data_IF_667297080057
#
_entry.id   IF_667297080057
#
_cell.length_a   1.000
_cell.length_b   1.000
_cell.length_c   1.000
_cell.angle_alpha   90.00
_cell.angle_beta   90.00
_cell.angle_gamma   90.00
#
_symmetry.space_group_name_H-M   'P 1'
#
loop_
_entity.id
_entity.type
_entity.pdbx_description
1 polymer ?
2 non-polymer ?
3 non-polymer ?
4 non-polymer ?
5 non-polymer ?
6 water ?
#
# COMPACT_ATOMS: atom_id res chain seq x y z
N UNK A 1 0.38 -3.97 -16.32
CA UNK A 1 -0.84 -4.04 -15.46
C UNK A 1 -0.52 -4.41 -14.02
N UNK A 2 -1.05 -3.62 -13.09
CA UNK A 2 -0.85 -3.86 -11.67
C UNK A 2 -2.08 -4.60 -11.11
N UNK A 3 -1.87 -5.33 -10.02
CA UNK A 3 -2.96 -6.04 -9.38
C UNK A 3 -3.07 -5.62 -7.92
N UNK A 4 -4.31 -5.42 -7.46
CA UNK A 4 -4.57 -5.02 -6.09
C UNK A 4 -5.62 -5.91 -5.46
N UNK A 5 -5.51 -6.10 -4.16
CA UNK A 5 -6.44 -6.96 -3.44
C UNK A 5 -6.92 -6.31 -2.15
N UNK A 6 -8.22 -6.04 -2.07
CA UNK A 6 -8.83 -5.43 -0.90
C UNK A 6 -9.88 -6.33 -0.27
N UNK A 7 -10.33 -5.94 0.91
CA UNK A 7 -11.36 -6.69 1.63
C UNK A 7 -12.24 -5.64 2.31
N UNK A 8 -13.55 -5.88 2.31
CA UNK A 8 -14.45 -4.93 2.93
C UNK A 8 -15.61 -5.61 3.62
N UNK A 9 -16.50 -4.80 4.20
CA UNK A 9 -17.64 -5.38 4.88
C UNK A 9 -18.98 -4.75 4.54
N UNK A 10 -20.01 -5.57 4.59
CA UNK A 10 -21.39 -5.13 4.34
C UNK A 10 -22.00 -5.38 5.71
N UNK A 11 -22.05 -4.33 6.52
CA UNK A 11 -22.54 -4.43 7.89
C UNK A 11 -23.96 -3.93 8.10
N UNK A 12 -24.73 -4.70 8.86
CA UNK A 12 -26.12 -4.37 9.13
C UNK A 12 -26.34 -4.08 10.62
N UNK A 13 -27.24 -3.14 10.88
CA UNK A 13 -27.62 -2.77 12.24
C UNK A 13 -29.14 -2.56 12.22
N UNK A 14 -29.87 -3.38 12.97
CA UNK A 14 -31.32 -3.25 13.03
C UNK A 14 -31.94 -3.08 11.64
N UNK A 15 -31.58 -3.96 10.71
CA UNK A 15 -32.14 -3.89 9.37
C UNK A 15 -31.52 -2.92 8.38
N UNK A 16 -30.69 -1.99 8.86
CA UNK A 16 -30.05 -1.03 7.96
C UNK A 16 -28.61 -1.40 7.64
N UNK A 17 -28.12 -0.95 6.48
CA UNK A 17 -26.75 -1.24 6.05
C UNK A 17 -25.84 -0.01 6.14
N UNK A 18 -24.59 -0.26 6.53
CA UNK A 18 -23.59 0.78 6.68
C UNK A 18 -22.88 1.12 5.37
N UNK A 19 -22.93 2.39 4.96
CA UNK A 19 -22.28 2.81 3.73
C UNK A 19 -21.34 3.99 4.00
N UNK A 20 -20.43 4.24 3.06
CA UNK A 20 -19.50 5.35 3.14
C UNK A 20 -19.57 6.10 1.81
N UNK A 21 -19.35 7.42 1.85
CA UNK A 21 -19.37 8.21 0.63
C UNK A 21 -17.92 8.53 0.28
N UNK A 22 -17.52 8.12 -0.91
CA UNK A 22 -16.15 8.31 -1.38
C UNK A 22 -15.88 9.75 -1.80
N UNK A 23 -14.60 10.10 -1.98
CA UNK A 23 -14.21 11.44 -2.39
C UNK A 23 -14.87 11.86 -3.71
N UNK A 24 -15.20 10.86 -4.53
CA UNK A 24 -15.83 11.10 -5.82
C UNK A 24 -17.34 11.27 -5.67
N UNK A 25 -17.80 11.24 -4.42
CA UNK A 25 -19.21 11.38 -4.08
C UNK A 25 -20.05 10.16 -4.42
N UNK A 26 -19.41 8.99 -4.45
CA UNK A 26 -20.15 7.77 -4.71
C UNK A 26 -20.28 7.01 -3.39
N UNK A 27 -21.49 6.55 -3.10
CA UNK A 27 -21.72 5.79 -1.89
C UNK A 27 -21.32 4.36 -2.22
N UNK A 28 -20.55 3.74 -1.33
CA UNK A 28 -20.09 2.38 -1.53
C UNK A 28 -19.88 1.73 -0.18
N UNK A 29 -19.22 0.57 -0.17
CA UNK A 29 -18.95 -0.16 1.07
C UNK A 29 -17.54 0.12 1.58
N UNK A 30 -17.37 0.14 2.91
CA UNK A 30 -16.05 0.38 3.49
C UNK A 30 -15.10 -0.79 3.18
N UNK A 31 -13.90 -0.48 2.70
CA UNK A 31 -12.94 -1.51 2.34
C UNK A 31 -11.50 -1.01 2.36
N UNK A 32 -10.56 -1.92 2.22
CA UNK A 32 -9.16 -1.54 2.22
C UNK A 32 -8.23 -2.64 1.73
N UNK A 33 -7.02 -2.22 1.36
CA UNK A 33 -6.01 -3.14 0.87
C UNK A 33 -5.65 -4.18 1.94
N UNK A 34 -5.49 -5.42 1.52
CA UNK A 34 -5.12 -6.47 2.45
C UNK A 34 -3.63 -6.29 2.70
N UNK A 35 -3.28 -5.85 3.89
CA UNK A 35 -1.88 -5.60 4.24
C UNK A 35 -1.09 -6.87 4.53
N UNK A 36 0.24 -6.80 4.37
CA UNK A 36 1.10 -7.96 4.63
C UNK A 36 0.85 -8.43 6.06
N UNK A 37 0.61 -9.73 6.23
CA UNK A 37 0.37 -10.24 7.56
C UNK A 37 -1.10 -10.31 7.96
N UNK A 38 -2.00 -9.96 7.04
CA UNK A 38 -3.43 -10.00 7.33
C UNK A 38 -4.18 -10.99 6.44
N UNK A 39 -5.20 -11.61 7.02
CA UNK A 39 -6.07 -12.50 6.26
C UNK A 39 -7.15 -11.51 5.84
N UNK A 40 -7.86 -11.78 4.74
CA UNK A 40 -8.91 -10.85 4.30
C UNK A 40 -9.95 -10.52 5.36
N UNK A 41 -10.33 -11.48 6.19
CA UNK A 41 -11.31 -11.23 7.24
C UNK A 41 -10.80 -10.18 8.21
N UNK A 42 -9.52 -10.24 8.52
CA UNK A 42 -8.92 -9.27 9.44
C UNK A 42 -8.92 -7.88 8.83
N UNK A 43 -8.65 -7.81 7.53
CA UNK A 43 -8.62 -6.54 6.83
C UNK A 43 -10.01 -5.91 6.85
N UNK A 44 -11.02 -6.70 6.48
CA UNK A 44 -12.40 -6.23 6.42
C UNK A 44 -12.86 -5.61 7.74
N UNK A 45 -12.66 -6.32 8.84
CA UNK A 45 -13.08 -5.82 10.14
C UNK A 45 -12.34 -4.55 10.51
N UNK A 46 -11.04 -4.56 10.33
CA UNK A 46 -10.21 -3.40 10.64
C UNK A 46 -10.60 -2.19 9.78
N UNK A 47 -10.77 -2.41 8.48
CA UNK A 47 -11.12 -1.33 7.57
C UNK A 47 -12.50 -0.73 7.84
N UNK A 48 -13.47 -1.57 8.21
CA UNK A 48 -14.78 -1.04 8.52
C UNK A 48 -14.64 -0.07 9.70
N UNK A 49 -13.90 -0.47 10.72
CA UNK A 49 -13.70 0.39 11.91
C UNK A 49 -12.92 1.67 11.59
N UNK A 50 -11.83 1.55 10.85
CA UNK A 50 -11.03 2.72 10.52
C UNK A 50 -11.76 3.72 9.63
N UNK A 51 -12.61 3.20 8.75
CA UNK A 51 -13.36 4.05 7.82
C UNK A 51 -14.68 4.60 8.36
N UNK A 52 -15.30 3.87 9.29
CA UNK A 52 -16.59 4.30 9.83
C UNK A 52 -16.62 4.42 11.35
N UNK A 53 -15.64 3.85 12.02
CA UNK A 53 -15.61 3.91 13.48
C UNK A 53 -16.63 2.96 14.07
N UNK A 54 -17.05 1.99 13.26
CA UNK A 54 -18.03 1.01 13.71
C UNK A 54 -17.38 -0.36 13.80
N UNK A 55 -17.62 -1.05 14.92
CA UNK A 55 -17.07 -2.37 15.12
C UNK A 55 -18.10 -3.40 14.68
N UNK A 56 -17.69 -4.30 13.80
CA UNK A 56 -18.60 -5.32 13.33
C UNK A 56 -18.00 -6.70 13.49
N UNK A 57 -18.84 -7.72 13.43
CA UNK A 57 -18.40 -9.08 13.56
C UNK A 57 -18.84 -9.84 12.32
N UNK A 58 -17.91 -10.58 11.72
CA UNK A 58 -18.20 -11.32 10.52
C UNK A 58 -19.12 -12.52 10.74
N UNK A 59 -20.15 -12.62 9.92
CA UNK A 59 -21.12 -13.71 9.99
C UNK A 59 -20.75 -14.76 8.94
N UNK A 60 -20.27 -14.30 7.79
CA UNK A 60 -19.87 -15.19 6.72
C UNK A 60 -19.33 -14.40 5.54
N UNK A 61 -18.70 -15.12 4.61
CA UNK A 61 -18.14 -14.54 3.40
C UNK A 61 -19.30 -14.32 2.42
N UNK A 62 -19.33 -13.18 1.77
CA UNK A 62 -20.40 -12.87 0.82
C UNK A 62 -20.00 -13.20 -0.61
N UNK A 63 -18.84 -12.72 -1.02
CA UNK A 63 -18.38 -12.97 -2.37
C UNK A 63 -17.25 -12.04 -2.75
N UNK A 64 -16.79 -12.16 -3.99
CA UNK A 64 -15.70 -11.37 -4.50
C UNK A 64 -16.08 -10.65 -5.78
N UNK A 65 -15.57 -9.43 -5.96
CA UNK A 65 -15.83 -8.67 -7.17
C UNK A 65 -14.50 -8.20 -7.74
N UNK A 66 -14.50 -7.90 -9.04
CA UNK A 66 -13.32 -7.45 -9.74
C UNK A 66 -13.61 -6.19 -10.55
N UNK A 67 -12.60 -5.37 -10.73
CA UNK A 67 -12.74 -4.18 -11.57
C UNK A 67 -11.42 -3.59 -11.96
N UNK A 68 -11.39 -3.00 -13.15
CA UNK A 68 -10.22 -2.34 -13.68
C UNK A 68 -10.40 -0.85 -13.44
N UNK A 69 -9.30 -0.16 -13.17
CA UNK A 69 -9.36 1.30 -13.01
C UNK A 69 -8.01 1.86 -13.43
N UNK A 70 -7.99 3.13 -13.85
CA UNK A 70 -6.74 3.77 -14.23
C UNK A 70 -6.45 4.93 -13.28
N UNK A 71 -5.18 5.25 -13.12
CA UNK A 71 -4.75 6.35 -12.25
C UNK A 71 -3.51 6.93 -12.91
N UNK A 72 -3.61 8.18 -13.33
CA UNK A 72 -2.51 8.86 -13.98
C UNK A 72 -1.95 8.01 -15.12
N UNK A 73 -2.86 7.34 -15.84
CA UNK A 73 -2.44 6.51 -16.97
C UNK A 73 -2.14 5.06 -16.67
N UNK A 74 -1.90 4.72 -15.41
CA UNK A 74 -1.63 3.33 -15.04
C UNK A 74 -2.92 2.55 -14.97
N UNK A 75 -2.88 1.27 -15.33
CA UNK A 75 -4.07 0.45 -15.26
C UNK A 75 -3.91 -0.59 -14.16
N UNK A 76 -4.92 -0.68 -13.30
CA UNK A 76 -4.86 -1.61 -12.19
C UNK A 76 -6.07 -2.54 -12.19
N UNK A 77 -5.81 -3.83 -12.00
CA UNK A 77 -6.89 -4.82 -11.93
C UNK A 77 -7.07 -5.13 -10.45
N UNK A 78 -8.21 -4.71 -9.92
CA UNK A 78 -8.49 -4.87 -8.50
C UNK A 78 -9.58 -5.87 -8.13
N UNK A 79 -9.33 -6.58 -7.04
CA UNK A 79 -10.22 -7.59 -6.52
C UNK A 79 -10.61 -7.23 -5.08
N UNK A 80 -11.89 -7.34 -4.75
CA UNK A 80 -12.34 -7.05 -3.38
C UNK A 80 -13.18 -8.19 -2.83
N UNK A 81 -12.77 -8.72 -1.68
CA UNK A 81 -13.51 -9.80 -1.03
C UNK A 81 -14.39 -9.16 0.03
N UNK A 82 -15.70 -9.45 -0.02
CA UNK A 82 -16.63 -8.87 0.94
C UNK A 82 -17.21 -9.86 1.94
N UNK A 83 -17.38 -9.40 3.17
CA UNK A 83 -17.93 -10.22 4.25
C UNK A 83 -19.18 -9.60 4.88
N UNK A 84 -20.11 -10.46 5.27
CA UNK A 84 -21.34 -10.02 5.92
C UNK A 84 -21.00 -9.79 7.39
N UNK A 85 -21.44 -8.66 7.93
CA UNK A 85 -21.14 -8.33 9.32
C UNK A 85 -22.36 -7.86 10.10
N UNK A 86 -22.34 -8.11 11.40
CA UNK A 86 -23.43 -7.66 12.27
C UNK A 86 -22.86 -6.54 13.13
N UNK A 87 -23.67 -5.52 13.37
CA UNK A 87 -23.25 -4.38 14.18
C UNK A 87 -22.93 -4.69 15.64
N UNK A 88 -21.73 -4.32 16.07
CA UNK A 88 -21.30 -4.55 17.45
C UNK A 88 -21.26 -3.37 18.41
N UNK A 89 -20.68 -2.26 17.95
CA UNK A 89 -20.58 -1.05 18.77
C UNK A 89 -20.04 0.10 17.94
N UNK A 90 -20.34 1.33 18.37
CA UNK A 90 -19.86 2.50 17.66
C UNK A 90 -20.93 3.28 16.91
N UNK A 91 -20.58 4.51 16.52
CA UNK A 91 -21.48 5.38 15.78
C UNK A 91 -20.79 5.84 14.50
N UNK A 92 -21.44 5.64 13.33
CA UNK A 92 -20.86 6.04 12.06
C UNK A 92 -20.21 7.42 12.06
N UNK A 93 -18.99 7.47 11.57
CA UNK A 93 -18.22 8.70 11.48
C UNK A 93 -17.17 8.43 10.39
N UNK A 94 -16.99 9.38 9.46
CA UNK A 94 -16.03 9.22 8.37
C UNK A 94 -14.55 9.32 8.73
N UNK A 95 -13.74 8.52 8.05
CA UNK A 95 -12.30 8.54 8.29
C UNK A 95 -11.84 9.78 7.53
N UNK A 96 -10.53 9.95 7.45
CA UNK A 96 -9.98 11.11 6.76
C UNK A 96 -9.98 10.85 5.26
N UNK A 97 -10.18 9.59 4.88
CA UNK A 97 -10.19 9.21 3.47
C UNK A 97 -11.58 9.17 2.85
N UNK A 98 -12.62 9.31 3.68
CA UNK A 98 -13.98 9.29 3.17
C UNK A 98 -14.74 10.55 3.55
N UNK A 99 -15.80 10.86 2.80
CA UNK A 99 -16.58 12.06 3.06
C UNK A 99 -17.64 11.85 4.13
N UNK A 100 -18.15 10.62 4.24
CA UNK A 100 -19.17 10.35 5.24
C UNK A 100 -19.37 8.85 5.44
N UNK A 101 -20.04 8.51 6.54
CA UNK A 101 -20.34 7.13 6.89
C UNK A 101 -21.72 7.18 7.53
N UNK A 102 -22.64 6.35 7.06
CA UNK A 102 -23.99 6.36 7.61
C UNK A 102 -24.83 5.12 7.32
N UNK A 103 -25.76 4.82 8.24
CA UNK A 103 -26.66 3.68 8.07
C UNK A 103 -27.84 4.10 7.21
N UNK A 104 -28.27 3.22 6.31
CA UNK A 104 -29.38 3.49 5.42
C UNK A 104 -30.36 2.34 5.33
N UNK A 105 -31.65 2.65 5.17
CA UNK A 105 -32.62 1.56 5.07
C UNK A 105 -32.25 0.83 3.78
N UNK A 106 -32.52 -0.47 3.73
CA UNK A 106 -32.18 -1.25 2.55
C UNK A 106 -32.62 -0.57 1.25
N UNK A 107 -33.87 -0.11 1.23
CA UNK A 107 -34.43 0.54 0.06
C UNK A 107 -33.65 1.73 -0.45
N UNK A 108 -33.26 2.63 0.46
CA UNK A 108 -32.50 3.80 0.05
C UNK A 108 -31.09 3.41 -0.38
N UNK A 109 -30.54 2.40 0.28
CA UNK A 109 -29.19 1.91 -0.03
C UNK A 109 -29.13 1.44 -1.48
N UNK A 110 -30.19 0.75 -1.93
CA UNK A 110 -30.23 0.26 -3.29
C UNK A 110 -30.11 1.39 -4.31
N UNK A 111 -30.76 2.50 -4.02
CA UNK A 111 -30.75 3.66 -4.91
C UNK A 111 -29.43 4.43 -4.87
N UNK A 112 -28.74 4.39 -3.73
CA UNK A 112 -27.48 5.11 -3.59
C UNK A 112 -26.30 4.39 -4.25
N UNK A 113 -26.27 3.06 -4.16
CA UNK A 113 -25.17 2.30 -4.75
C UNK A 113 -25.06 2.53 -6.25
N UNK A 114 -23.84 2.58 -6.77
CA UNK A 114 -23.62 2.81 -8.19
C UNK A 114 -22.83 1.72 -8.89
N UNK A 115 -21.71 1.32 -8.32
CA UNK A 115 -20.87 0.30 -8.94
C UNK A 115 -21.59 -1.02 -9.14
N UNK A 116 -21.37 -1.62 -10.31
CA UNK A 116 -21.99 -2.89 -10.67
C UNK A 116 -21.76 -3.93 -9.58
N UNK A 117 -20.50 -4.05 -9.18
CA UNK A 117 -20.13 -5.00 -8.15
C UNK A 117 -20.83 -4.79 -6.82
N UNK A 118 -20.98 -3.52 -6.43
CA UNK A 118 -21.64 -3.20 -5.16
C UNK A 118 -23.10 -3.66 -5.16
N UNK A 119 -23.78 -3.46 -6.28
CA UNK A 119 -25.16 -3.88 -6.39
C UNK A 119 -25.26 -5.39 -6.32
N UNK A 120 -24.34 -6.07 -6.99
CA UNK A 120 -24.33 -7.52 -7.01
C UNK A 120 -24.02 -8.06 -5.61
N UNK A 121 -23.02 -7.47 -4.95
CA UNK A 121 -22.64 -7.90 -3.61
C UNK A 121 -23.77 -7.64 -2.62
N UNK A 122 -24.42 -6.49 -2.74
CA UNK A 122 -25.51 -6.17 -1.83
C UNK A 122 -26.64 -7.18 -1.93
N UNK A 123 -27.03 -7.54 -3.15
CA UNK A 123 -28.10 -8.52 -3.33
C UNK A 123 -27.73 -9.85 -2.71
N UNK A 124 -26.47 -10.23 -2.84
CA UNK A 124 -26.01 -11.49 -2.27
C UNK A 124 -26.01 -11.41 -0.76
N UNK A 125 -25.62 -10.25 -0.24
CA UNK A 125 -25.58 -10.02 1.19
C UNK A 125 -26.97 -10.06 1.81
N UNK A 126 -27.95 -9.53 1.08
CA UNK A 126 -29.33 -9.51 1.57
C UNK A 126 -29.91 -10.91 1.68
N UNK A 127 -29.66 -11.74 0.69
CA UNK A 127 -30.17 -13.11 0.72
C UNK A 127 -29.50 -13.87 1.84
N UNK A 128 -28.20 -13.66 1.97
CA UNK A 128 -27.40 -14.35 2.98
C UNK A 128 -27.71 -13.97 4.42
N UNK A 129 -28.08 -12.71 4.66
CA UNK A 129 -28.35 -12.27 6.02
C UNK A 129 -29.66 -12.79 6.60
N UNK A 130 -30.59 -13.18 5.73
CA UNK A 130 -31.87 -13.70 6.21
C UNK A 130 -31.61 -14.98 7.00
N UNK A 131 -30.58 -15.70 6.59
CA UNK A 131 -30.19 -16.95 7.24
C UNK A 131 -29.73 -16.72 8.67
N UNK A 132 -29.07 -15.59 8.91
CA UNK A 132 -28.56 -15.26 10.22
C UNK A 132 -29.52 -14.42 11.05
N UNK A 133 -30.79 -14.42 10.66
CA UNK A 133 -31.81 -13.67 11.38
C UNK A 133 -31.33 -12.24 11.59
N UNK A 134 -30.61 -11.72 10.59
CA UNK A 134 -30.07 -10.37 10.65
C UNK A 134 -30.99 -9.39 9.93
N UNK B 1 0.53 -16.59 -2.67
CA UNK B 1 1.40 -15.89 -1.70
C UNK B 1 1.39 -14.39 -1.97
N UNK B 2 1.39 -13.59 -0.91
CA UNK B 2 1.38 -12.15 -1.05
C UNK B 2 2.66 -11.67 -1.71
N UNK B 3 2.53 -10.67 -2.57
CA UNK B 3 3.69 -10.11 -3.25
C UNK B 3 3.69 -8.61 -3.10
N UNK B 4 4.88 -8.05 -2.89
CA UNK B 4 5.04 -6.61 -2.74
C UNK B 4 6.06 -6.12 -3.75
N UNK B 5 5.83 -4.90 -4.23
CA UNK B 5 6.70 -4.31 -5.24
C UNK B 5 7.13 -2.91 -4.82
N UNK B 6 8.43 -2.76 -4.61
CA UNK B 6 9.00 -1.48 -4.21
C UNK B 6 10.03 -1.01 -5.24
N UNK B 7 10.47 0.23 -5.07
CA UNK B 7 11.46 0.84 -5.93
C UNK B 7 12.31 1.76 -5.05
N UNK B 8 13.61 1.81 -5.33
CA UNK B 8 14.48 2.64 -4.54
C UNK B 8 15.59 3.25 -5.35
N UNK B 9 16.41 4.07 -4.70
CA UNK B 9 17.51 4.70 -5.40
C UNK B 9 18.85 4.59 -4.71
N UNK B 10 19.89 4.54 -5.54
CA UNK B 10 21.26 4.50 -5.06
C UNK B 10 21.77 5.83 -5.60
N UNK B 11 21.77 6.85 -4.74
CA UNK B 11 22.16 8.20 -5.13
C UNK B 11 23.59 8.52 -4.71
N UNK B 12 24.37 9.04 -5.66
CA UNK B 12 25.77 9.41 -5.44
C UNK B 12 25.99 10.92 -5.51
N UNK B 13 26.88 11.42 -4.65
CA UNK B 13 27.25 12.83 -4.62
C UNK B 13 28.75 12.64 -4.58
N UNK B 14 29.40 12.96 -5.70
CA UNK B 14 30.84 12.78 -5.83
C UNK B 14 31.13 11.34 -5.42
N UNK B 15 32.17 11.14 -4.61
CA UNK B 15 32.50 9.79 -4.17
C UNK B 15 31.71 9.22 -3.00
N UNK B 16 30.57 9.82 -2.68
CA UNK B 16 29.76 9.34 -1.57
C UNK B 16 28.40 8.83 -2.02
N UNK B 17 27.82 7.94 -1.22
CA UNK B 17 26.52 7.38 -1.52
C UNK B 17 25.59 7.68 -0.36
N UNK B 18 24.32 7.89 -0.67
CA UNK B 18 23.31 8.20 0.33
C UNK B 18 22.67 6.93 0.90
N UNK B 19 22.73 6.79 2.22
CA UNK B 19 22.16 5.62 2.88
C UNK B 19 21.23 6.06 4.01
N UNK B 20 20.32 5.18 4.40
CA UNK B 20 19.41 5.45 5.49
C UNK B 20 19.49 4.28 6.46
N UNK B 21 19.19 4.53 7.73
CA UNK B 21 19.19 3.46 8.72
C UNK B 21 17.74 3.15 9.04
N UNK B 22 17.39 1.87 8.91
CA UNK B 22 16.03 1.40 9.16
C UNK B 22 15.71 1.25 10.63
N UNK B 23 14.41 1.14 10.97
CA UNK B 23 14.02 1.00 12.38
C UNK B 23 14.65 -0.26 12.98
N UNK B 24 15.04 -1.18 12.11
CA UNK B 24 15.64 -2.44 12.55
C UNK B 24 17.15 -2.28 12.72
N UNK B 25 17.62 -1.05 12.59
CA UNK B 25 19.04 -0.72 12.74
C UNK B 25 19.98 -1.24 11.66
N UNK B 26 19.48 -1.34 10.43
CA UNK B 26 20.30 -1.82 9.33
C UNK B 26 20.45 -0.70 8.31
N UNK B 27 21.68 -0.49 7.85
CA UNK B 27 21.91 0.54 6.84
C UNK B 27 21.50 -0.03 5.50
N UNK B 28 20.72 0.74 4.75
CA UNK B 28 20.27 0.30 3.44
C UNK B 28 19.99 1.53 2.58
N UNK B 29 19.37 1.31 1.42
CA UNK B 29 19.03 2.39 0.48
C UNK B 29 17.58 2.81 0.66
N UNK B 30 17.27 4.09 0.40
CA UNK B 30 15.88 4.50 0.55
C UNK B 30 15.02 3.85 -0.51
N UNK B 31 13.84 3.38 -0.12
CA UNK B 31 12.94 2.73 -1.06
C UNK B 31 11.52 2.76 -0.51
N UNK B 32 10.57 2.36 -1.34
CA UNK B 32 9.19 2.36 -0.88
C UNK B 32 8.29 1.65 -1.88
N UNK B 33 7.09 1.32 -1.43
CA UNK B 33 6.12 0.64 -2.28
C UNK B 33 5.69 1.53 -3.44
N UNK B 34 5.54 0.93 -4.61
CA UNK B 34 5.11 1.67 -5.79
C UNK B 34 3.62 1.92 -5.64
N UNK B 35 3.24 3.18 -5.58
CA UNK B 35 1.83 3.53 -5.46
C UNK B 35 1.14 3.26 -6.79
N UNK B 36 -0.18 2.99 -6.75
CA UNK B 36 -1.00 2.70 -7.94
C UNK B 36 -0.77 3.57 -9.17
N UNK B 37 -0.66 4.88 -8.99
CA UNK B 37 -0.46 5.74 -10.14
C UNK B 37 0.98 6.08 -10.50
N UNK B 38 1.94 5.35 -9.92
CA UNK B 38 3.36 5.64 -10.18
C UNK B 38 4.11 4.61 -11.01
N UNK B 39 5.11 5.08 -11.72
CA UNK B 39 6.01 4.22 -12.48
C UNK B 39 7.10 3.98 -11.44
N UNK B 40 7.82 2.85 -11.50
CA UNK B 40 8.86 2.66 -10.48
C UNK B 40 9.86 3.80 -10.38
N UNK B 41 10.14 4.46 -11.50
CA UNK B 41 11.08 5.59 -11.49
C UNK B 41 10.58 6.73 -10.61
N UNK B 42 9.28 6.97 -10.64
CA UNK B 42 8.69 8.04 -9.85
C UNK B 42 8.69 7.70 -8.37
N UNK B 43 8.49 6.43 -8.05
CA UNK B 43 8.48 5.97 -6.67
C UNK B 43 9.88 6.15 -6.06
N UNK B 44 10.90 5.73 -6.81
CA UNK B 44 12.28 5.84 -6.34
C UNK B 44 12.64 7.28 -6.01
N UNK B 45 12.36 8.20 -6.93
CA UNK B 45 12.67 9.61 -6.69
C UNK B 45 11.92 10.16 -5.49
N UNK B 46 10.62 9.87 -5.41
CA UNK B 46 9.80 10.36 -4.29
C UNK B 46 10.25 9.82 -2.93
N UNK B 47 10.59 8.54 -2.88
CA UNK B 47 11.00 7.93 -1.62
C UNK B 47 12.34 8.47 -1.12
N UNK B 48 13.29 8.68 -2.02
CA UNK B 48 14.57 9.23 -1.60
C UNK B 48 14.29 10.60 -1.01
N UNK B 49 13.51 11.40 -1.72
CA UNK B 49 13.15 12.74 -1.26
C UNK B 49 12.45 12.72 0.10
N UNK B 50 11.42 11.88 0.22
CA UNK B 50 10.67 11.75 1.45
C UNK B 50 11.50 11.30 2.66
N UNK B 51 12.26 10.23 2.48
CA UNK B 51 13.05 9.70 3.59
C UNK B 51 14.33 10.45 3.93
N UNK B 52 14.85 11.26 3.02
CA UNK B 52 16.10 11.95 3.29
C UNK B 52 16.14 13.45 3.03
N UNK B 53 15.15 13.96 2.33
CA UNK B 53 15.13 15.39 2.03
C UNK B 53 16.09 15.72 0.91
N UNK B 54 16.59 14.70 0.23
CA UNK B 54 17.51 14.91 -0.89
C UNK B 54 16.77 14.71 -2.22
N UNK B 55 17.08 15.60 -3.17
CA UNK B 55 16.48 15.53 -4.49
C UNK B 55 17.51 14.89 -5.41
N UNK B 56 17.08 13.84 -6.11
CA UNK B 56 17.99 13.17 -7.01
C UNK B 56 17.40 13.03 -8.40
N UNK B 57 18.25 12.71 -9.36
CA UNK B 57 17.82 12.55 -10.73
C UNK B 57 18.29 11.19 -11.19
N UNK B 58 17.37 10.39 -11.73
CA UNK B 58 17.69 9.06 -12.22
C UNK B 58 18.51 9.14 -13.50
N UNK B 59 19.56 8.35 -13.57
CA UNK B 59 20.39 8.32 -14.75
C UNK B 59 20.09 7.04 -15.51
N UNK B 60 19.76 5.98 -14.78
CA UNK B 60 19.49 4.70 -15.42
C UNK B 60 19.00 3.67 -14.42
N UNK B 61 18.47 2.56 -14.94
CA UNK B 61 17.98 1.46 -14.13
C UNK B 61 19.15 0.56 -13.77
N UNK B 62 19.29 0.22 -12.49
CA UNK B 62 20.38 -0.62 -12.03
C UNK B 62 20.01 -2.10 -12.13
N UNK B 63 18.84 -2.43 -11.59
CA UNK B 63 18.40 -3.81 -11.60
C UNK B 63 17.36 -4.04 -10.53
N UNK B 64 17.06 -5.30 -10.29
CA UNK B 64 16.05 -5.65 -9.31
C UNK B 64 16.50 -6.81 -8.41
N UNK B 65 16.12 -6.74 -7.14
CA UNK B 65 16.44 -7.80 -6.20
C UNK B 65 15.14 -8.29 -5.59
N UNK B 66 15.17 -9.48 -5.02
CA UNK B 66 13.98 -10.02 -4.39
C UNK B 66 14.37 -10.71 -3.10
N UNK B 67 13.38 -10.90 -2.24
CA UNK B 67 13.59 -11.58 -0.97
C UNK B 67 12.26 -11.93 -0.35
N UNK B 68 12.27 -12.93 0.52
CA UNK B 68 11.07 -13.36 1.22
C UNK B 68 11.21 -12.89 2.65
N UNK B 69 10.08 -12.55 3.27
CA UNK B 69 10.09 -12.16 4.67
C UNK B 69 8.74 -12.56 5.24
N UNK B 70 8.68 -12.75 6.55
CA UNK B 70 7.42 -13.10 7.18
C UNK B 70 6.97 -11.97 8.09
N UNK B 71 5.67 -11.85 8.27
CA UNK B 71 5.09 -10.83 9.15
C UNK B 71 3.86 -11.44 9.81
N UNK B 72 3.92 -11.60 11.12
CA UNK B 72 2.83 -12.19 11.87
C UNK B 72 2.37 -13.51 11.27
N UNK B 73 3.32 -14.37 10.91
CA UNK B 73 2.99 -15.66 10.37
C UNK B 73 2.76 -15.77 8.88
N UNK B 74 2.64 -14.64 8.19
CA UNK B 74 2.43 -14.67 6.75
C UNK B 74 3.73 -14.51 5.99
N UNK B 75 3.91 -15.29 4.92
CA UNK B 75 5.12 -15.21 4.12
C UNK B 75 4.87 -14.26 2.95
N UNK B 76 5.78 -13.32 2.74
CA UNK B 76 5.64 -12.35 1.66
C UNK B 76 6.85 -12.38 0.72
N UNK B 77 6.59 -12.28 -0.58
CA UNK B 77 7.66 -12.27 -1.58
C UNK B 77 7.71 -10.83 -2.08
N UNK B 78 8.88 -10.22 -1.99
CA UNK B 78 9.05 -8.83 -2.40
C UNK B 78 10.16 -8.60 -3.41
N UNK B 79 9.90 -7.68 -4.33
CA UNK B 79 10.89 -7.31 -5.36
C UNK B 79 11.11 -5.82 -5.23
N UNK B 80 12.36 -5.40 -5.41
CA UNK B 80 12.68 -3.98 -5.32
C UNK B 80 13.52 -3.61 -6.54
N UNK B 81 13.02 -2.63 -7.30
CA UNK B 81 13.73 -2.12 -8.47
C UNK B 81 14.54 -0.90 -8.05
N UNK B 82 15.84 -0.92 -8.35
CA UNK B 82 16.73 0.18 -7.98
C UNK B 82 17.23 1.00 -9.17
N UNK B 83 17.31 2.31 -8.95
CA UNK B 83 17.76 3.25 -9.98
C UNK B 83 18.98 4.04 -9.55
N UNK B 84 19.87 4.29 -10.51
CA UNK B 84 21.09 5.04 -10.26
C UNK B 84 20.71 6.51 -10.33
N UNK B 85 21.03 7.25 -9.29
CA UNK B 85 20.71 8.67 -9.25
C UNK B 85 21.91 9.56 -8.99
N UNK B 86 21.87 10.78 -9.50
CA UNK B 86 22.95 11.72 -9.26
C UNK B 86 22.36 12.79 -8.35
N UNK B 87 23.20 13.37 -7.50
CA UNK B 87 22.76 14.39 -6.56
C UNK B 87 22.32 15.70 -7.22
N UNK B 88 21.19 16.24 -6.78
CA UNK B 88 20.70 17.51 -7.31
C UNK B 88 20.74 18.61 -6.25
N UNK B 89 20.16 18.34 -5.08
CA UNK B 89 20.13 19.34 -4.01
C UNK B 89 19.56 18.77 -2.72
N UNK B 90 19.74 19.52 -1.63
CA UNK B 90 19.24 19.10 -0.34
C UNK B 90 20.30 18.49 0.56
N UNK B 91 20.02 18.44 1.86
CA UNK B 91 20.95 17.85 2.83
C UNK B 91 20.25 16.70 3.56
N UNK B 92 20.91 15.54 3.66
CA UNK B 92 20.34 14.37 4.34
C UNK B 92 19.80 14.63 5.75
N UNK B 93 18.53 14.29 5.94
CA UNK B 93 17.85 14.42 7.22
C UNK B 93 16.81 13.30 7.21
N UNK B 94 16.80 12.46 8.26
CA UNK B 94 15.82 11.37 8.26
C UNK B 94 14.40 11.85 8.50
N UNK B 95 13.45 11.22 7.80
CA UNK B 95 12.04 11.55 7.99
C UNK B 95 11.71 10.79 9.26
N UNK B 96 10.46 10.83 9.70
CA UNK B 96 10.10 10.12 10.93
C UNK B 96 10.15 8.61 10.73
N UNK B 97 10.10 8.16 9.47
CA UNK B 97 10.11 6.74 9.16
C UNK B 97 11.47 6.02 9.25
N UNK B 98 12.56 6.78 9.29
CA UNK B 98 13.89 6.18 9.37
C UNK B 98 14.67 6.69 10.58
N UNK B 99 15.72 5.97 10.95
CA UNK B 99 16.52 6.34 12.12
C UNK B 99 17.71 7.23 11.76
N UNK B 100 18.07 7.29 10.48
CA UNK B 100 19.19 8.12 10.08
C UNK B 100 19.25 8.22 8.55
N UNK B 101 19.95 9.25 8.07
CA UNK B 101 20.12 9.50 6.64
C UNK B 101 21.41 10.29 6.49
N UNK B 102 22.40 9.70 5.81
CA UNK B 102 23.69 10.35 5.64
C UNK B 102 24.43 9.91 4.39
N UNK B 103 25.37 10.75 3.95
CA UNK B 103 26.20 10.42 2.79
C UNK B 103 27.41 9.72 3.40
N UNK B 104 27.88 8.67 2.74
CA UNK B 104 29.02 7.90 3.22
C UNK B 104 29.98 7.65 2.08
N UNK B 105 31.29 7.74 2.35
CA UNK B 105 32.22 7.48 1.25
C UNK B 105 31.94 6.02 0.85
N UNK B 106 32.07 5.71 -0.43
CA UNK B 106 31.81 4.36 -0.93
C UNK B 106 32.48 3.26 -0.09
N UNK B 107 33.72 3.50 0.30
CA UNK B 107 34.48 2.55 1.10
C UNK B 107 33.78 2.16 2.40
N UNK B 108 33.24 3.15 3.10
CA UNK B 108 32.55 2.90 4.36
C UNK B 108 31.20 2.25 4.12
N UNK B 109 30.51 2.73 3.08
CA UNK B 109 29.19 2.21 2.71
C UNK B 109 29.25 0.69 2.55
N UNK B 110 30.29 0.21 1.86
CA UNK B 110 30.44 -1.23 1.64
C UNK B 110 30.40 -2.03 2.93
N UNK B 111 31.08 -1.53 3.96
CA UNK B 111 31.13 -2.20 5.25
C UNK B 111 29.83 -2.08 6.05
N UNK B 112 29.04 -1.07 5.74
CA UNK B 112 27.78 -0.84 6.46
C UNK B 112 26.58 -1.65 5.96
N UNK B 113 26.53 -1.92 4.66
CA UNK B 113 25.40 -2.68 4.13
C UNK B 113 25.38 -4.06 4.74
N UNK B 114 24.19 -4.62 4.90
CA UNK B 114 24.04 -5.95 5.49
C UNK B 114 23.33 -6.96 4.59
N UNK B 115 22.18 -6.56 4.06
CA UNK B 115 21.40 -7.44 3.19
C UNK B 115 22.21 -7.80 1.95
N UNK B 116 22.21 -9.09 1.60
CA UNK B 116 22.93 -9.57 0.43
C UNK B 116 22.45 -8.86 -0.83
N UNK B 117 21.15 -8.63 -0.92
CA UNK B 117 20.60 -7.94 -2.07
C UNK B 117 21.22 -6.56 -2.19
N UNK B 118 21.33 -5.86 -1.06
CA UNK B 118 21.92 -4.53 -1.03
C UNK B 118 23.37 -4.51 -1.52
N UNK B 119 24.14 -5.52 -1.12
CA UNK B 119 25.54 -5.58 -1.52
C UNK B 119 25.61 -5.81 -3.03
N UNK B 120 24.71 -6.66 -3.53
CA UNK B 120 24.66 -6.97 -4.96
C UNK B 120 24.25 -5.75 -5.77
N UNK B 121 23.24 -5.03 -5.28
CA UNK B 121 22.77 -3.84 -5.98
C UNK B 121 23.81 -2.74 -5.96
N UNK B 122 24.50 -2.59 -4.83
CA UNK B 122 25.52 -1.55 -4.71
C UNK B 122 26.68 -1.82 -5.67
N UNK B 123 27.05 -3.09 -5.83
CA UNK B 123 28.14 -3.41 -6.75
C UNK B 123 27.73 -3.08 -8.19
N UNK B 124 26.52 -3.46 -8.57
CA UNK B 124 26.05 -3.16 -9.92
C UNK B 124 26.04 -1.65 -10.13
N UNK B 125 25.59 -0.92 -9.11
CA UNK B 125 25.51 0.54 -9.18
C UNK B 125 26.88 1.18 -9.40
N UNK B 126 27.91 0.62 -8.77
CA UNK B 126 29.26 1.14 -8.90
C UNK B 126 29.80 0.93 -10.32
N UNK B 127 29.55 -0.25 -10.88
CA UNK B 127 29.99 -0.53 -12.24
C UNK B 127 29.32 0.46 -13.17
N UNK B 128 28.01 0.56 -13.04
CA UNK B 128 27.22 1.46 -13.86
C UNK B 128 27.72 2.90 -13.68
N UNK B 129 28.11 3.24 -12.45
CA UNK B 129 28.60 4.57 -12.10
C UNK B 129 29.85 4.99 -12.89
N UNK B 130 30.87 4.14 -12.90
CA UNK B 130 32.11 4.45 -13.62
C UNK B 130 31.78 4.70 -15.08
N UNK B 131 30.93 3.86 -15.64
CA UNK B 131 30.50 3.95 -17.03
C UNK B 131 30.05 5.36 -17.41
N UNK B 132 29.30 6.01 -16.52
CA UNK B 132 28.81 7.35 -16.77
C UNK B 132 29.73 8.41 -16.16
N UNK B 133 30.85 7.96 -15.61
CA UNK B 133 31.80 8.86 -14.97
C UNK B 133 31.10 9.73 -13.95
N UNK B 134 30.09 9.17 -13.29
CA UNK B 134 29.33 9.89 -12.28
C UNK B 134 30.17 10.13 -11.03
X LIG C 1 -8.97 0.94 -1.10
X LIG C 1 -8.18 1.57 0.04
X LIG C 1 -8.89 -0.43 -1.48
X LIG C 1 -10.12 1.59 -0.63
X LIG C 1 -8.79 3.25 -3.30
X LIG C 1 -9.26 4.21 -2.68
X LIG C 1 -7.34 3.28 -3.56
X LIG C 1 -8.82 1.78 -2.59
X LIG C 1 -10.74 2.32 -5.03
X LIG C 1 -11.62 2.52 -4.28
X LIG C 1 -10.46 1.10 -5.38
X LIG C 1 -9.50 3.10 -4.58
X LIG C 1 -11.08 3.18 -6.20
X LIG C 1 -10.27 3.25 -7.34
X LIG C 1 -11.02 3.49 -8.65
X LIG C 1 -11.98 2.54 -9.08
X LIG C 1 -11.79 4.73 -8.69
X LIG C 1 -11.60 5.38 -9.96
X LIG C 1 -13.16 4.26 -8.44
X LIG C 1 -14.16 5.07 -8.93
X LIG C 1 -13.23 2.87 -9.02
X LIG C 1 -13.98 1.91 -8.18
X LIG C 1 -14.09 1.73 -6.86
X LIG C 1 -14.86 0.76 -6.62
X LIG C 1 -15.32 0.21 -7.62
X LIG C 1 -16.19 -0.88 -8.02
X LIG C 1 -16.78 -1.63 -7.18
X LIG C 1 -16.36 -1.05 -9.33
X LIG C 1 -15.78 -0.31 -10.24
X LIG C 1 -14.99 0.69 -9.95
X LIG C 1 -14.72 0.99 -8.72
X LIG D 1 0.12 -15.10 -8.11
X LIG D 1 -1.04 -15.86 -8.47
X LIG D 1 1.20 -15.66 -7.39
X LIG D 1 0.59 -14.82 -9.61
X LIG D 1 1.73 -13.88 -10.15
X LIG D 1 2.54 -13.62 -9.11
X LIG D 1 0.74 -12.91 -10.66
X LIG D 1 2.32 -14.08 -11.63
X LIG D 1 2.22 -12.87 -12.68
X LIG D 1 3.35 -12.40 -13.19
X LIG D 1 0.90 -12.84 -13.15
X LIG D 1 2.05 -11.51 -11.91
X LIG D 1 1.53 -9.98 -12.16
X LIG D 1 1.24 -9.72 -13.48
X LIG D 1 1.21 -9.47 -10.88
X LIG D 1 -0.27 -13.84 -7.35
X LIG D 1 -1.60 -13.61 -7.22
X LIG D 1 -1.62 -12.24 -6.78
X LIG D 1 -2.37 -12.32 -5.60
X LIG D 1 -0.30 -11.79 -6.32
X LIG D 1 -0.15 -10.71 -7.15
X LIG D 1 -0.48 -11.50 -4.80
X LIG D 1 -0.09 -10.26 -4.21
X LIG D 1 -1.93 -11.74 -4.47
X LIG D 1 -2.10 -12.60 -3.37
X LIG D 1 -1.90 -13.86 -3.46
X LIG D 1 -2.02 -14.50 -2.34
X LIG D 1 -2.38 -13.63 -1.48
X LIG D 1 -2.76 -13.73 -0.12
X LIG D 1 -2.71 -14.92 0.41
X LIG D 1 -3.11 -12.62 0.53
X LIG D 1 -3.11 -11.50 -0.13
X LIG D 1 -2.75 -11.34 -1.45
X LIG D 1 -2.43 -12.36 -2.15
X LIG D 1 2.85 -9.15 -12.21
X LIG D 1 3.28 -8.40 -13.30
X LIG D 1 4.24 -7.25 -12.89
X LIG D 1 3.73 -5.97 -12.62
X LIG D 1 5.05 -7.67 -11.77
X LIG D 1 6.17 -8.09 -12.49
X LIG D 1 5.25 -6.40 -11.05
X LIG D 1 6.57 -6.00 -11.28
X LIG D 1 4.18 -5.42 -11.52
X LIG D 1 3.06 -5.22 -10.62
X LIG D 1 1.99 -5.98 -10.53
X LIG D 1 1.12 -5.57 -9.64
X LIG D 1 1.67 -4.54 -9.07
X LIG D 1 1.31 -3.57 -8.07
X LIG D 1 0.23 -3.66 -7.37
X LIG D 1 2.19 -2.59 -7.82
X LIG D 1 3.34 -2.49 -8.42
X LIG D 1 3.73 -3.27 -9.33
X LIG D 1 2.96 -4.31 -9.74
X LIG E 1 -14.20 -1.56 -14.86
X LIG E 1 -13.80 -2.87 -14.63
X LIG E 1 -14.02 -1.09 -16.24
X LIG E 1 -12.81 -0.72 -16.35
X LIG F 1 -15.86 -1.45 -4.15
X LIG F 1 -16.88 -2.35 -3.95
X LIG F 1 -15.88 -0.29 -3.24
X LIG F 1 -15.92 0.73 -3.99
X LIG G 1 -25.65 7.17 -8.43
X LIG G 1 -25.46 6.98 -7.08
X LIG G 1 -27.05 7.45 -8.82
X LIG G 1 -27.20 8.71 -8.74
X LIG H 1 9.36 -0.43 2.11
X LIG H 1 8.43 0.72 2.45
X LIG H 1 9.45 -1.06 0.83
X LIG H 1 10.41 0.27 2.75
X LIG H 1 9.12 -2.19 4.76
X LIG H 1 9.34 -1.33 5.62
X LIG H 1 7.73 -2.71 4.67
X LIG H 1 9.25 -1.75 3.19
X LIG H 1 11.20 -3.93 4.21
X LIG H 1 12.11 -3.19 4.27
X LIG H 1 10.87 -4.43 3.06
X LIG H 1 10.02 -3.33 4.96
X LIG H 1 11.52 -5.00 5.20
X LIG H 1 10.69 -6.09 5.44
X LIG H 1 11.39 -7.34 5.97
X LIG H 1 12.42 -7.93 5.21
X LIG H 1 12.04 -7.16 7.26
X LIG H 1 11.84 -8.34 8.05
X LIG H 1 13.42 -6.89 6.85
X LIG H 1 14.35 -7.14 7.82
X LIG H 1 13.64 -7.74 5.62
X LIG H 1 14.40 -7.11 4.52
X LIG H 1 14.46 -5.84 4.09
X LIG H 1 15.25 -5.77 3.11
X LIG H 1 15.75 -6.83 2.78
X LIG H 1 16.66 -7.39 1.79
X LIG H 1 17.21 -6.68 0.89
X LIG H 1 16.88 -8.69 1.88
X LIG H 1 16.33 -9.47 2.79
X LIG H 1 15.51 -9.04 3.69
X LIG H 1 15.18 -7.78 3.75
X LIG I 1 12.61 -1.05 -17.28
X LIG I 1 13.83 -1.53 -17.65
X LIG I 1 12.95 -0.96 -15.94
X LIG I 1 12.20 -1.85 -15.16
X LIG I 1 12.37 0.43 -15.95
X LIG I 1 12.51 0.89 -14.78
X LIG J 1 15.15 4.39 -15.78
X LIG J 1 14.83 3.34 -16.57
X LIG J 1 15.33 5.26 -16.84
X LIG J 1 16.69 5.55 -17.05
X LIG J 1 14.63 6.30 -16.03
X LIG J 1 14.59 7.37 -16.72
X LIG K 1 14.86 -3.10 6.63
X LIG K 1 15.87 -3.35 7.53
X LIG K 1 13.54 -2.88 7.23
X LIG K 1 13.02 -1.90 6.61
X LIG L 1 15.24 -14.71 3.02
X LIG L 1 14.05 -15.36 3.27
X LIG L 1 15.16 -13.57 2.10
X LIG L 1 15.18 -14.02 0.91
X LIG M 1 27.97 -9.95 7.35
X LIG M 1 28.51 -10.11 8.60
X LIG M 1 26.88 -8.95 7.27
X LIG M 1 26.95 -8.42 6.11
X LIG N 1 17.02 -3.52 1.04
X LIG N 1 16.77 -3.73 -0.30
X LIG N 1 15.96 -2.79 1.76
X LIG N 1 16.11 -3.05 2.99
#
# INVERSE_FOLDING_TARGET
>A
MKKEFSAGGVLFKDGEVLLIKTPSNVWSFPKGNIEPGEKPEETAVREVWEETGVKGEILDYIGEIHYWYTLKGERIFKTVKYYLMKYKEGEPRPSWEVKDAKFFPIKEAKKLLKYKGDKEIFEKALKLKEKFKL
>B
MKKEFSAGGVLFKDGEVLLIKTPSNVWSFPKGNIEPGEKPEETAVREVWEETGVKGEILDYIGEIHYWYTLKGERIFKTVKYYLMKYKEGEPRPSWEVKDAKFFPIKEAKKLLKYKGDKEIFEKALKLKEKFKL
>C hetero
1 ATP PG O1G O2G O3G PB O1B O2B O3B PA O1A O2A O3A O5' C5' C4' O4' C3' O3' C2' O2' C1' N9 C8 N7 C5 C6 N6 N1 C2 N3 C4
>D hetero
1 B4P PA O1A O2A O3A PB O1B O2B O3B PG O1G O2G O3G PD O1D O2D O5E C5E C4E O4E C3E O3E C2E O2E C1E N9A C8A N7A C5A C6A N6A N1A C2A N3A C4A O5F C5F C4F O4F C3F O3F C2F O2F C1F N9B C8B N7B C5B C6B N6B N1B C2B N3B C4B
>E hetero
1 EDO C1 O1 C2 O2
>F hetero
1 EDO C1 O1 C2 O2
>G hetero
1 EDO C1 O1 C2 O2
>H hetero
1 ATP PG O1G O2G O3G PB O1B O2B O3B PA O1A O2A O3A O5' C5' C4' O4' C3' O3' C2' O2' C1' N9 C8 N7 C5 C6 N6 N1 C2 N3 C4
>I hetero
1 GOL C1 O1 C2 O2 C3 O3
>J hetero
1 GOL C1 O1 C2 O2 C3 O3
>K hetero
1 EDO C1 O1 C2 O2
>L hetero
1 EDO C1 O1 C2 O2
>M hetero
1 EDO C1 O1 C2 O2
>N hetero
1 EDO C1 O1 C2 O2
#
